data_IF_821653445466
#
_entry.id   IF_821653445466
#
_cell.length_a   1.000
_cell.length_b   1.000
_cell.length_c   1.000
_cell.angle_alpha   90.00
_cell.angle_beta   90.00
_cell.angle_gamma   90.00
#
_symmetry.space_group_name_H-M   'P 1'
#
loop_
_entity.id
_entity.type
_entity.pdbx_description
1 polymer ?
#
# COMPACT_ATOMS: atom_id res chain seq x y z
N UNK A 1 16.53 6.41 -13.39
CA UNK A 1 15.85 7.25 -13.36
C UNK A 1 15.14 8.43 -12.21
N UNK A 2 14.88 9.42 -12.11
CA UNK A 2 15.07 9.74 -10.52
C UNK A 2 13.14 10.30 -10.63
N UNK A 3 13.23 9.75 -9.13
CA UNK A 3 11.06 10.38 -9.20
C UNK A 3 10.66 11.42 -9.64
N UNK A 4 9.62 11.48 -10.61
CA UNK A 4 8.64 12.70 -11.00
C UNK A 4 8.05 13.51 -9.27
N UNK A 5 7.84 14.95 -9.43
CA UNK A 5 8.05 15.62 -8.45
C UNK A 5 6.48 15.30 -8.00
N UNK A 6 5.61 14.62 -8.08
CA UNK A 6 4.32 13.99 -8.23
C UNK A 6 4.25 12.68 -7.29
N UNK A 7 5.61 11.71 -7.94
CA UNK A 7 5.67 10.43 -6.96
C UNK A 7 6.44 10.86 -5.70
N UNK A 8 7.00 12.15 -5.86
CA UNK A 8 7.82 12.35 -4.31
C UNK A 8 6.78 12.70 -3.53
N UNK A 9 5.74 13.64 -3.89
CA UNK A 9 4.84 13.90 -3.30
C UNK A 9 3.60 12.79 -2.84
N UNK A 10 3.82 12.04 -3.44
CA UNK A 10 3.15 10.47 -2.70
C UNK A 10 3.35 9.94 -1.73
N UNK A 11 4.50 9.62 -1.70
CA UNK A 11 5.75 9.10 -0.46
C UNK A 11 5.93 10.42 0.44
N UNK A 12 6.21 11.37 0.26
CA UNK A 12 5.94 12.29 1.45
C UNK A 12 4.83 12.83 2.07
N UNK A 13 3.80 12.38 1.42
CA UNK A 13 1.96 12.13 2.07
C UNK A 13 1.99 10.65 2.73
N UNK A 14 2.38 10.03 2.25
CA UNK A 14 1.90 8.20 3.09
C UNK A 14 3.15 8.85 4.38
N UNK A 15 3.95 9.67 4.09
CA UNK A 15 4.90 9.86 5.43
C UNK A 15 3.95 10.88 6.74
N UNK A 16 3.10 11.77 6.40
CA UNK A 16 2.85 12.21 7.21
C UNK A 16 1.01 12.95 7.37
N UNK A 17 0.58 12.07 6.51
CA UNK A 17 -0.87 12.19 6.49
C UNK A 17 -1.66 12.13 7.55
N UNK A 18 -1.12 11.05 8.56
CA UNK A 18 -2.21 10.70 9.80
C UNK A 18 -1.42 11.98 11.01
N UNK A 19 -0.95 12.83 10.37
CA UNK A 19 -0.69 14.17 11.36
C UNK A 19 -1.81 15.06 11.28
N UNK A 20 -2.53 15.23 10.08
CA UNK A 20 -3.62 16.28 10.14
C UNK A 20 -5.30 15.23 9.85
N UNK A 21 -6.31 16.56 10.33
CA UNK A 21 -7.07 15.76 10.69
C UNK A 21 -8.36 15.77 9.13
N UNK A 22 -8.70 14.48 9.22
CA UNK A 22 -9.66 14.28 8.32
C UNK A 22 -9.53 12.95 7.59
N UNK A 23 -10.37 12.19 6.69
CA UNK A 23 -10.05 11.01 6.44
C UNK A 23 -9.16 11.02 5.28
N UNK A 24 -8.29 9.85 5.35
CA UNK A 24 -7.01 9.65 4.05
C UNK A 24 -7.36 9.63 2.99
N UNK A 25 -8.57 9.26 2.51
CA UNK A 25 -9.26 9.02 0.80
C UNK A 25 -9.52 10.86 0.46
N UNK A 26 -9.80 11.91 1.25
CA UNK A 26 -10.22 13.43 1.00
C UNK A 26 -9.12 13.91 0.83
N UNK A 27 -8.18 13.39 1.91
CA UNK A 27 -7.00 14.01 1.99
C UNK A 27 -6.39 13.62 0.35
N UNK A 28 -5.91 12.93 0.23
CA UNK A 28 -5.43 12.46 -1.09
C UNK A 28 -6.06 13.18 -2.08
N UNK A 29 -7.52 13.20 -2.39
CA UNK A 29 -8.32 14.48 -3.45
C UNK A 29 -6.91 16.00 -3.38
N UNK A 30 -7.87 16.18 -1.96
CA UNK A 30 -7.32 17.41 -1.78
C UNK A 30 -6.04 18.07 -2.08
N UNK A 31 -4.82 17.12 -1.42
CA UNK A 31 -3.59 17.44 -1.47
C UNK A 31 -2.94 17.08 -2.90
N UNK A 32 -3.47 15.73 -3.51
CA UNK A 32 -2.54 14.99 -4.42
C UNK A 32 -3.50 15.48 -5.70
N UNK A 33 -4.57 16.07 -5.68
CA UNK A 33 -5.24 16.13 -7.02
C UNK A 33 -5.44 14.38 -7.89
N UNK A 34 -6.27 13.79 -6.96
CA UNK A 34 -5.97 12.06 -7.50
C UNK A 34 -6.92 11.68 -7.37
N UNK A 35 -7.56 10.14 -7.43
CA UNK A 35 -8.60 9.56 -6.78
C UNK A 35 -7.57 8.55 -5.57
N UNK A 36 -8.05 8.22 -4.95
CA UNK A 36 -7.58 7.19 -4.17
C UNK A 36 -7.05 5.85 -4.79
N UNK A 37 -8.35 5.32 -5.52
CA UNK A 37 -7.49 4.50 -6.37
C UNK A 37 -6.18 4.61 -7.43
N UNK A 38 -5.92 5.82 -7.55
CA UNK A 38 -4.69 6.64 -8.45
C UNK A 38 -4.02 5.88 -7.65
N UNK A 39 -4.15 6.84 -6.45
CA UNK A 39 -3.30 6.84 -5.09
C UNK A 39 -2.30 5.29 -5.06
N UNK A 40 -2.83 4.49 -4.85
CA UNK A 40 -2.41 3.34 -4.19
C UNK A 40 -2.04 2.27 -5.47
N UNK A 41 -2.72 2.91 -7.04
CA UNK A 41 -1.94 1.85 -7.81
C UNK A 41 -0.20 2.72 -7.92
N UNK A 42 0.08 4.06 -7.71
CA UNK A 42 1.01 4.50 -7.80
C UNK A 42 1.82 4.53 -6.84
N UNK A 43 1.29 4.06 -5.40
CA UNK A 43 2.10 3.84 -4.77
C UNK A 43 2.56 2.38 -4.55
N UNK A 44 1.51 1.53 -4.58
CA UNK A 44 2.17 0.18 -4.85
C UNK A 44 3.39 0.03 -6.01
N UNK A 45 3.04 0.90 -6.88
CA UNK A 45 4.23 0.88 -7.93
C UNK A 45 5.48 1.21 -7.66
N UNK A 46 5.48 2.20 -7.05
CA UNK A 46 6.50 2.91 -6.20
C UNK A 46 7.24 1.80 -5.13
N UNK A 47 6.88 1.29 -4.17
CA UNK A 47 7.39 0.53 -3.47
C UNK A 47 8.27 -0.78 -4.20
N UNK A 48 8.24 -1.16 -5.13
CA UNK A 48 9.26 -1.67 -6.28
C UNK A 48 10.28 -1.16 -6.86
N UNK A 49 10.44 0.41 -6.52
CA UNK A 49 11.50 1.15 -7.28
C UNK A 49 12.38 1.33 -6.46
N UNK A 50 13.66 1.36 -7.00
CA UNK A 50 15.22 1.85 -6.12
C UNK A 50 14.91 3.03 -5.93
N UNK A 51 14.74 3.91 -7.00
CA UNK A 51 14.81 5.20 -6.69
C UNK A 51 13.76 5.86 -4.98
N UNK A 52 12.72 5.06 -5.25
CA UNK A 52 11.52 5.69 -4.12
C UNK A 52 12.13 5.44 -2.63
N UNK A 53 12.95 3.70 -2.46
CA UNK A 53 13.51 3.43 -1.24
C UNK A 53 14.81 4.50 -1.42
N UNK A 54 15.53 5.05 -1.91
CA UNK A 54 16.67 5.95 -1.29
C UNK A 54 15.93 7.49 -1.42
N UNK A 55 14.51 7.88 -1.60
CA UNK A 55 13.98 9.02 -1.20
C UNK A 55 13.62 8.93 0.00
N UNK A 56 12.99 7.68 0.34
CA UNK A 56 12.58 7.37 2.11
C UNK A 56 12.30 6.23 2.49
N UNK A 57 13.27 5.77 2.89
CA UNK A 57 13.42 4.24 3.19
C UNK A 57 12.81 3.94 4.25
N UNK A 58 12.72 4.87 4.91
CA UNK A 58 11.63 3.95 6.21
C UNK A 58 10.33 4.00 6.04
N UNK A 59 9.66 4.91 4.88
CA UNK A 59 8.44 4.35 4.83
C UNK A 59 8.19 3.42 3.28
N UNK A 60 9.05 3.29 2.19
CA UNK A 60 8.71 2.45 1.71
C UNK A 60 9.03 1.23 2.13
N UNK A 61 10.17 0.91 3.48
CA UNK A 61 9.91 -0.63 3.69
C UNK A 61 9.10 -0.75 5.13
N UNK A 62 8.63 -0.07 5.22
CA UNK A 62 7.37 -0.35 6.16
C UNK A 62 6.36 -0.53 5.14
N UNK A 63 6.00 0.16 4.28
CA UNK A 63 5.07 -0.07 3.16
C UNK A 63 5.31 -1.83 2.99
N UNK A 64 6.14 -1.83 2.45
CA UNK A 64 6.46 -3.39 1.82
C UNK A 64 6.24 -4.18 2.28
N UNK A 65 6.59 -4.16 4.23
CA UNK A 65 6.34 -5.21 5.35
C UNK A 65 4.72 -5.39 5.48
N UNK A 66 3.85 -4.45 4.82
CA UNK A 66 2.58 -4.29 5.33
C UNK A 66 2.16 -4.83 4.21
N UNK A 67 2.74 -4.44 2.82
CA UNK A 67 2.00 -5.35 1.65
C UNK A 67 2.64 -6.74 1.81
N UNK A 68 3.25 -7.14 2.60
CA UNK A 68 3.95 -8.91 2.30
C UNK A 68 3.14 -9.43 3.33
N UNK A 69 2.69 -8.79 4.57
CA UNK A 69 1.72 -9.22 5.57
C UNK A 69 -0.20 -9.25 4.78
N UNK A 70 -0.31 -8.73 4.47
CA UNK A 70 -1.60 -8.56 3.65
C UNK A 70 -1.57 -9.64 2.22
N UNK A 71 -0.79 -9.95 1.72
CA UNK A 71 -0.21 -10.76 0.72
C UNK A 71 -0.20 -12.08 1.73
N UNK A 72 0.55 -12.32 2.39
CA UNK A 72 0.15 -13.62 3.43
C UNK A 72 -0.52 -14.15 4.21
N UNK A 73 -1.58 -12.74 5.10
CA UNK A 73 -3.00 -13.07 4.98
C UNK A 73 -3.87 -14.03 4.11
N UNK A 74 -3.85 -13.13 3.06
CA UNK A 74 -4.61 -13.57 2.02
C UNK A 74 -4.49 -15.06 1.69
N UNK A 75 -3.11 -15.63 1.33
CA UNK A 75 -2.73 -16.89 1.00
C UNK A 75 -3.22 -17.85 2.29
N UNK A 76 -3.27 -17.63 3.21
CA UNK A 76 -3.51 -17.87 4.72
C UNK A 76 -5.11 -18.43 4.19
N UNK A 77 -5.77 -17.22 4.71
CA UNK A 77 -7.18 -17.00 4.16
C UNK A 77 -7.86 -17.97 3.25
N UNK A 78 -6.97 -18.05 2.39
CA UNK A 78 -7.51 -19.08 0.83
C UNK A 78 -7.08 -20.36 1.27
N UNK A 79 -5.99 -20.47 2.00
CA UNK A 79 -5.41 -22.16 2.55
C UNK A 79 -6.60 -22.69 3.34
N UNK A 80 -7.00 -21.65 4.45
CA UNK A 80 -7.78 -21.97 5.31
C UNK A 80 -9.36 -22.57 4.94
N UNK A 81 -9.52 -21.38 4.03
CA UNK A 81 -11.31 -21.87 2.93
C UNK A 81 -10.87 -23.31 2.35
N UNK A 82 -10.03 -23.78 1.88
CA UNK A 82 -9.94 -24.74 1.06
C UNK A 82 -9.81 -26.35 1.66
N UNK A 83 -9.31 -26.29 2.94
CA UNK A 83 -8.95 -27.08 3.78
C UNK A 83 -10.61 -27.20 5.16
N UNK A 84 -10.74 -25.83 5.32
CA UNK A 84 -12.50 -25.75 5.80
C UNK A 84 -13.69 -26.34 4.96
N UNK A 85 -13.84 -26.31 3.57
CA UNK A 85 -14.60 -26.78 2.50
C UNK A 85 -14.47 -28.12 2.42
N UNK A 86 -13.18 -28.61 2.74
CA UNK A 86 -12.59 -30.27 2.58
C UNK A 86 -13.14 -30.50 3.20
N UNK A 87 -13.08 -30.60 5.02
CA UNK A 87 -13.83 -31.14 5.81
C UNK A 87 -15.13 -31.07 5.76
N UNK A 88 -15.92 -30.07 5.34
CA UNK A 88 -17.32 -30.27 5.39
C UNK A 88 -18.03 -30.95 4.48
N UNK A 89 -17.34 -31.49 2.93
CA UNK A 89 -17.20 -32.56 2.16
C UNK A 89 -17.79 -33.86 2.88
N UNK A 90 -16.69 -34.00 3.45
CA UNK A 90 -16.18 -35.94 4.24
C UNK A 90 -17.24 -35.83 5.46
N UNK A 91 -18.12 -35.19 5.72
CA UNK A 91 -19.12 -35.40 6.48
C UNK A 91 -20.21 -35.46 6.37
#
# INVERSE_FOLDING_TARGET
MALTDHEQAVLDFERSWWTEDGVKEVLIEERLEMTSSRYYQVLNELLDRPDALDHDPLVVRRLRRLRDRKRRARLDAAAAATAGGRLEVER
#
